data_IF_322548744804
#
_entry.id   IF_322548744804
#
_cell.length_a   1.000
_cell.length_b   1.000
_cell.length_c   1.000
_cell.angle_alpha   90.00
_cell.angle_beta   90.00
_cell.angle_gamma   90.00
#
_symmetry.space_group_name_H-M   'P 1'
#
loop_
_entity.id
_entity.type
_entity.pdbx_description
1 polymer ?
#
# COMPACT_ATOMS: atom_id res chain seq x y z
N UNK A 1 23.58 11.23 14.52
CA UNK A 1 22.68 10.01 13.91
C UNK A 1 24.26 9.00 14.84
N UNK A 2 25.46 8.80 14.51
CA UNK A 2 26.24 8.10 15.23
C UNK A 2 26.27 8.47 16.49
N UNK A 3 26.12 9.28 17.35
CA UNK A 3 25.90 9.32 18.78
C UNK A 3 24.37 8.39 19.28
N UNK A 4 23.54 8.45 18.55
CA UNK A 4 22.16 7.72 18.63
C UNK A 4 22.66 6.38 18.30
N UNK A 5 23.11 5.60 17.50
CA UNK A 5 23.65 4.06 17.27
C UNK A 5 24.25 4.15 18.32
N UNK A 6 24.96 4.72 18.94
CA UNK A 6 26.35 4.13 20.38
C UNK A 6 25.27 4.00 21.43
N UNK A 7 24.50 4.89 21.71
CA UNK A 7 23.04 4.87 22.96
C UNK A 7 22.22 3.42 22.35
N UNK A 8 22.02 3.15 21.12
CA UNK A 8 21.70 1.78 21.38
C UNK A 8 21.94 0.64 20.88
N UNK A 9 23.45 1.04 20.88
CA UNK A 9 24.54 -0.44 21.08
C UNK A 9 24.30 -0.64 22.38
N UNK A 10 24.53 0.48 23.15
CA UNK A 10 24.57 -0.15 24.61
C UNK A 10 23.07 -0.71 25.31
N UNK A 11 21.98 0.16 25.06
CA UNK A 11 20.43 -0.30 25.19
C UNK A 11 20.60 -2.05 25.22
N UNK A 12 21.20 -2.01 23.61
CA UNK A 12 20.45 -3.57 23.16
C UNK A 12 21.78 -4.40 23.67
N UNK A 13 22.91 -4.48 24.17
CA UNK A 13 23.64 -5.05 24.96
C UNK A 13 23.04 -5.14 26.41
N UNK A 14 22.35 -4.51 26.74
CA UNK A 14 21.43 -4.63 28.49
C UNK A 14 20.05 -5.13 28.14
N UNK A 15 20.24 -5.56 27.14
CA UNK A 15 18.29 -6.11 26.63
C UNK A 15 17.30 -5.46 26.52
N UNK A 16 17.77 -4.17 26.23
CA UNK A 16 16.36 -2.98 25.78
C UNK A 16 16.17 -3.75 24.12
N UNK A 17 14.78 -4.23 23.92
CA UNK A 17 14.46 -4.39 23.26
C UNK A 17 13.99 -3.60 22.09
N UNK A 18 13.59 -2.43 22.84
CA UNK A 18 13.49 -0.99 21.91
C UNK A 18 14.81 -0.98 21.11
N UNK A 19 15.87 -0.97 21.90
CA UNK A 19 17.06 -0.25 21.84
C UNK A 19 17.59 -1.50 20.41
N UNK A 20 17.32 -2.60 20.66
CA UNK A 20 17.72 -3.57 19.30
C UNK A 20 16.99 -3.37 18.21
N UNK A 21 15.62 -3.39 18.39
CA UNK A 21 14.79 -2.65 16.96
C UNK A 21 15.23 -1.55 16.49
N UNK A 22 15.66 -0.63 17.26
CA UNK A 22 16.19 0.92 16.30
C UNK A 22 17.63 0.87 16.01
N UNK A 23 18.51 -0.28 16.35
CA UNK A 23 19.96 -0.45 15.94
C UNK A 23 20.05 -1.07 14.64
N UNK A 24 18.55 -2.05 14.34
CA UNK A 24 18.44 -3.04 13.74
C UNK A 24 18.19 -1.84 12.17
N UNK A 25 17.16 -1.59 12.57
CA UNK A 25 16.83 -0.26 11.59
C UNK A 25 18.15 0.80 11.16
N UNK A 26 18.65 1.21 12.19
CA UNK A 26 19.85 2.09 12.04
C UNK A 26 20.46 1.70 10.87
N UNK A 27 21.30 -0.11 10.96
CA UNK A 27 21.98 -0.97 10.13
C UNK A 27 21.44 -0.86 9.06
N UNK A 28 19.65 -1.16 8.97
CA UNK A 28 18.72 -1.58 7.57
C UNK A 28 18.90 -0.36 6.56
N UNK A 29 19.01 1.50 7.23
CA UNK A 29 18.92 2.40 6.24
C UNK A 29 19.74 2.97 6.70
N UNK A 30 21.46 2.62 7.47
CA UNK A 30 22.69 2.98 6.91
C UNK A 30 22.74 4.35 7.69
N UNK A 31 21.87 4.83 9.01
CA UNK A 31 21.91 5.82 9.75
C UNK A 31 22.19 5.63 11.01
N UNK A 32 23.45 6.35 10.65
CA UNK A 32 24.70 7.05 11.18
C UNK A 32 25.82 5.62 11.79
N UNK A 33 25.30 4.30 10.92
CA UNK A 33 26.42 3.45 10.67
C UNK A 33 26.38 3.08 9.01
N UNK A 34 27.02 2.37 8.62
CA UNK A 34 26.91 1.84 7.47
C UNK A 34 25.78 1.10 7.16
N UNK A 35 24.68 0.93 5.78
CA UNK A 35 24.14 0.10 5.67
C UNK A 35 24.69 -1.61 5.79
N UNK A 36 23.94 -2.00 6.63
CA UNK A 36 24.21 -4.10 6.86
C UNK A 36 22.89 -4.35 6.92
N UNK A 37 22.64 -5.00 5.95
CA UNK A 37 21.36 -5.63 6.07
C UNK A 37 21.18 -6.95 6.83
N UNK A 38 22.18 -7.92 6.80
CA UNK A 38 22.58 -8.72 7.63
C UNK A 38 22.30 -8.69 9.14
N UNK A 39 23.19 -7.52 9.21
CA UNK A 39 23.64 -7.09 10.77
C UNK A 39 22.09 -6.91 11.28
N UNK A 40 21.45 -5.64 10.17
CA UNK A 40 19.99 -5.48 10.67
C UNK A 40 19.11 -6.93 11.42
N UNK A 41 19.52 -7.73 10.13
CA UNK A 41 18.25 -8.88 10.57
C UNK A 41 19.12 -9.42 11.75
N UNK A 42 20.04 -9.68 12.66
CA UNK A 42 21.05 -10.24 13.50
C UNK A 42 19.84 -9.34 14.93
N UNK A 43 19.74 -7.97 14.64
CA UNK A 43 19.04 -7.41 15.65
C UNK A 43 17.65 -7.24 15.52
N UNK A 44 17.11 -7.79 14.39
CA UNK A 44 15.46 -7.96 14.45
C UNK A 44 15.42 -9.41 14.98
N UNK A 45 15.95 -10.20 14.69
CA UNK A 45 15.96 -11.96 15.29
C UNK A 45 15.94 -11.73 16.87
N UNK A 46 17.01 -11.11 17.41
CA UNK A 46 17.07 -10.54 19.08
C UNK A 46 15.83 -10.17 19.43
N UNK A 47 15.67 -8.91 18.90
CA UNK A 47 14.12 -8.36 19.29
C UNK A 47 13.50 -9.17 19.39
N UNK A 48 12.79 -9.86 18.22
CA UNK A 48 11.87 -10.52 18.36
C UNK A 48 11.96 -11.89 19.26
N UNK A 49 13.15 -12.41 19.36
CA UNK A 49 13.10 -13.45 20.81
C UNK A 49 12.35 -13.24 21.55
N UNK A 50 12.32 -11.89 21.77
CA UNK A 50 11.78 -11.54 23.09
C UNK A 50 10.33 -10.75 23.15
N UNK A 51 9.72 -11.30 21.99
CA UNK A 51 8.56 -11.27 21.33
C UNK A 51 8.18 -9.69 20.66
N UNK A 52 9.21 -8.87 20.15
CA UNK A 52 8.53 -7.79 19.91
C UNK A 52 7.99 -8.15 18.62
N UNK A 53 6.87 -7.37 18.53
CA UNK A 53 5.64 -7.71 17.30
C UNK A 53 6.67 -6.70 15.83
N UNK A 54 6.84 -5.58 16.11
CA UNK A 54 7.32 -5.10 15.18
C UNK A 54 8.39 -5.65 14.37
N UNK A 55 9.49 -5.94 15.23
CA UNK A 55 10.71 -6.83 14.62
C UNK A 55 10.59 -8.13 13.60
N UNK A 56 9.15 -8.41 14.52
CA UNK A 56 8.82 -9.70 13.73
C UNK A 56 8.21 -9.59 12.25
N UNK A 57 7.59 -8.36 12.34
CA UNK A 57 7.01 -8.21 10.63
C UNK A 57 8.19 -7.49 9.82
N UNK A 58 9.04 -7.29 10.57
CA UNK A 58 10.50 -6.60 9.27
C UNK A 58 11.03 -7.98 9.33
N UNK A 59 11.24 -8.84 10.19
CA UNK A 59 11.91 -10.32 9.49
C UNK A 59 10.64 -10.91 8.51
N UNK A 60 9.31 -10.90 8.62
CA UNK A 60 8.63 -11.32 7.88
C UNK A 60 8.78 -10.87 6.19
N UNK A 61 8.87 -9.20 6.10
CA UNK A 61 8.99 -8.57 5.31
C UNK A 61 10.49 -8.64 4.46
N UNK A 62 11.89 -9.02 5.60
CA UNK A 62 12.73 -9.40 4.78
C UNK A 62 12.91 -10.54 4.22
N UNK A 63 11.85 -11.39 5.01
CA UNK A 63 11.85 -13.13 3.75
C UNK A 63 10.77 -12.97 2.48
N UNK A 64 10.15 -12.19 2.43
CA UNK A 64 9.25 -12.20 1.91
C UNK A 64 10.19 -11.43 0.49
N UNK A 65 10.88 -10.48 0.69
CA UNK A 65 12.06 -9.57 -0.49
C UNK A 65 12.98 -10.40 -0.79
N UNK A 66 13.47 -11.22 0.99
CA UNK A 66 15.15 -11.38 0.12
C UNK A 66 15.92 -10.36 0.53
N UNK A 67 15.66 -9.70 1.70
CA UNK A 67 16.47 -8.29 2.34
C UNK A 67 16.95 -8.93 3.85
N UNK A 68 18.65 -8.62 2.95
CA UNK A 68 19.50 -9.41 3.87
C UNK A 68 19.59 -10.72 4.20
N UNK A 69 18.96 -11.61 3.15
CA UNK A 69 18.86 -12.82 3.55
C UNK A 69 17.91 -13.62 2.26
N UNK A 70 18.15 -14.95 1.99
CA UNK A 70 17.25 -15.25 0.77
C UNK A 70 15.85 -15.23 0.94
N UNK A 71 15.36 -15.09 -0.13
CA UNK A 71 13.85 -15.11 -0.16
C UNK A 71 13.16 -16.24 0.34
N UNK A 72 12.48 -16.26 1.27
CA UNK A 72 11.72 -17.23 1.58
C UNK A 72 10.22 -16.99 1.86
N UNK A 73 8.93 -17.13 1.19
CA UNK A 73 7.89 -17.04 1.26
C UNK A 73 6.99 -17.86 2.72
N UNK A 74 7.34 -19.26 2.71
CA UNK A 74 7.18 -20.02 4.07
C UNK A 74 7.35 -19.13 5.38
N UNK A 75 8.77 -18.84 5.44
CA UNK A 75 9.30 -17.72 6.67
C UNK A 75 8.66 -16.51 6.77
N UNK A 76 8.08 -16.21 5.83
CA UNK A 76 7.57 -14.85 5.33
C UNK A 76 5.78 -14.65 6.24
N UNK A 77 5.43 -15.89 6.18
CA UNK A 77 3.94 -16.31 6.56
C UNK A 77 4.51 -16.58 8.13
N UNK A 78 5.18 -17.48 8.58
CA UNK A 78 5.10 -17.97 10.05
C UNK A 78 5.70 -16.45 10.87
N UNK A 79 6.56 -15.76 10.14
CA UNK A 79 7.25 -14.64 11.05
C UNK A 79 5.67 -13.49 11.04
N UNK A 80 4.87 -12.94 9.91
CA UNK A 80 3.82 -12.19 9.75
C UNK A 80 2.70 -13.00 10.87
N UNK A 81 2.84 -14.15 10.77
CA UNK A 81 1.51 -14.49 11.63
C UNK A 81 1.85 -14.13 13.01
N UNK A 82 3.04 -14.68 13.42
CA UNK A 82 3.39 -14.33 15.16
C UNK A 82 3.12 -12.80 14.95
N UNK A 83 3.64 -11.79 14.55
CA UNK A 83 3.38 -10.33 14.71
C UNK A 83 2.10 -10.14 14.47
N UNK A 84 1.36 -10.65 13.61
CA UNK A 84 -0.49 -10.40 13.62
C UNK A 84 -1.10 -10.75 14.68
N UNK A 85 0.00 -12.03 15.58
CA UNK A 85 -0.91 -12.37 16.79
C UNK A 85 -0.50 -11.67 17.79
N UNK A 86 0.55 -10.60 17.73
CA UNK A 86 0.25 -9.74 18.89
C UNK A 86 0.16 -8.69 18.41
N UNK A 87 -1.08 -8.71 17.42
CA UNK A 87 -1.27 -6.76 17.34
C UNK A 87 -0.80 -6.17 16.07
N UNK A 88 0.20 -6.74 15.38
CA UNK A 88 0.65 -5.74 14.76
C UNK A 88 0.01 -5.57 13.22
N UNK A 89 -0.87 -4.25 13.24
CA UNK A 89 -1.97 -4.02 12.30
C UNK A 89 -0.88 -4.76 10.22
N UNK A 90 0.09 -4.09 10.68
CA UNK A 90 1.36 -4.08 8.95
C UNK A 90 1.12 -5.73 8.68
N UNK A 91 1.71 -6.23 9.72
CA UNK A 91 1.68 -7.57 9.41
C UNK A 91 0.49 -8.16 9.51
N UNK A 92 -0.89 -8.34 10.08
CA UNK A 92 -2.33 -8.84 9.90
C UNK A 92 -2.13 -8.61 8.20
N UNK A 93 -2.32 -7.14 7.53
CA UNK A 93 -2.13 -6.94 6.22
C UNK A 93 -1.41 -7.57 5.48
N UNK A 94 -0.02 -7.72 5.70
CA UNK A 94 0.53 -8.72 4.77
C UNK A 94 0.81 -10.33 4.59
N UNK A 95 0.02 -10.53 5.97
CA UNK A 95 -0.26 -12.12 6.28
C UNK A 95 -1.44 -12.50 5.26
N UNK A 96 -2.64 -11.50 5.16
CA UNK A 96 -3.54 -11.84 4.71
C UNK A 96 -3.58 -11.52 3.04
N UNK A 97 -2.67 -10.70 2.26
CA UNK A 97 -1.99 -10.63 1.11
C UNK A 97 -1.74 -11.91 0.78
N UNK A 98 -0.35 -12.18 1.55
CA UNK A 98 0.26 -13.62 1.52
C UNK A 98 -0.97 -14.89 1.02
N UNK A 99 -2.05 -15.02 2.12
CA UNK A 99 -2.64 -15.94 2.21
C UNK A 99 -3.92 -15.74 1.05
N UNK A 100 -4.04 -14.78 0.52
CA UNK A 100 -4.90 -14.23 -0.54
C UNK A 100 -4.50 -14.74 -1.92
N UNK A 101 -2.96 -14.06 -2.00
CA UNK A 101 -2.32 -14.97 -3.16
C UNK A 101 -1.29 -16.40 -3.50
N UNK A 102 -1.87 -17.05 -2.39
CA UNK A 102 -1.29 -18.75 -2.14
C UNK A 102 0.79 -17.81 -2.07
N UNK A 103 1.24 -17.30 -1.56
CA UNK A 103 2.55 -17.17 -1.18
C UNK A 103 2.92 -17.61 -0.21
N UNK A 104 3.64 -18.96 -0.06
CA UNK A 104 4.38 -19.94 1.27
C UNK A 104 3.24 -20.49 2.12
N UNK A 105 2.39 -20.55 0.69
CA UNK A 105 1.17 -21.50 1.46
C UNK A 105 0.10 -21.82 0.35
N UNK A 106 -1.00 -22.51 0.56
CA UNK A 106 -2.33 -22.89 -0.66
C UNK A 106 -3.10 -21.48 -0.07
N UNK A 107 -3.41 -20.82 -1.12
CA UNK A 107 -4.43 -19.74 -1.36
C UNK A 107 -5.69 -20.11 0.12
N UNK A 108 -5.56 -19.39 0.50
CA UNK A 108 -6.83 -19.22 1.42
C UNK A 108 -7.65 -17.84 1.53
N UNK A 109 -8.66 -18.11 0.92
CA UNK A 109 -8.89 -16.29 0.79
C UNK A 109 -10.47 -16.10 2.47
N UNK A 110 -10.37 -17.56 2.79
CA UNK A 110 -11.43 -16.58 3.75
C UNK A 110 -10.63 -16.29 4.99
N UNK A 111 -9.51 -16.77 5.24
CA UNK A 111 -8.52 -16.46 6.29
C UNK A 111 -7.91 -15.30 6.22
N UNK A 112 -7.50 -15.42 4.54
CA UNK A 112 -6.88 -12.97 4.52
C UNK A 112 -8.01 -12.39 4.31
N UNK A 113 -9.45 -12.22 4.46
CA UNK A 113 -10.85 -11.55 4.72
C UNK A 113 -10.36 -11.79 6.61
N UNK A 114 -10.92 -12.21 7.04
CA UNK A 114 -10.33 -12.58 8.26
C UNK A 114 -9.28 -11.63 8.61
N UNK A 115 -8.06 -11.55 8.38
CA UNK A 115 -6.74 -10.86 8.71
C UNK A 115 -6.86 -9.53 8.07
N UNK A 116 -7.78 -9.41 7.34
CA UNK A 116 -7.56 -8.14 6.40
C UNK A 116 -8.76 -6.96 7.58
N UNK A 117 -9.57 -7.87 8.16
CA UNK A 117 -10.77 -7.34 8.32
C UNK A 117 -9.95 -7.05 10.26
N UNK A 118 -9.10 -7.71 10.96
CA UNK A 118 -8.62 -7.10 11.89
C UNK A 118 -7.36 -6.45 11.73
N UNK A 119 -6.81 -6.21 10.99
CA UNK A 119 -6.06 -5.78 9.96
C UNK A 119 -6.81 -4.18 10.26
N UNK A 120 -7.33 -3.93 9.75
CA UNK A 120 -8.66 -3.08 10.04
C UNK A 120 -9.22 -2.44 11.15
N UNK A 121 -9.89 -3.30 12.00
CA UNK A 121 -9.88 -2.86 13.19
C UNK A 121 -8.79 -2.78 14.11
N UNK A 122 -7.39 -3.07 13.80
CA UNK A 122 -5.85 -2.80 14.19
C UNK A 122 -5.75 -1.15 13.93
N UNK A 123 -6.14 -0.25 13.03
CA UNK A 123 -5.90 0.75 12.60
C UNK A 123 -5.10 1.02 11.10
N UNK A 124 -5.34 -0.42 10.42
CA UNK A 124 -4.69 -0.49 8.67
C UNK A 124 -5.21 0.37 8.10
N UNK A 125 -4.79 1.66 7.68
CA UNK A 125 -5.54 2.18 6.42
C UNK A 125 -6.11 1.44 4.90
N UNK A 126 -5.24 0.64 4.69
CA UNK A 126 -5.15 -0.07 3.53
C UNK A 126 -5.86 -1.51 3.15
N UNK A 127 -6.06 -1.94 4.73
CA UNK A 127 -6.61 -3.40 4.80
C UNK A 127 -8.02 -3.50 4.00
N UNK A 128 -8.62 -2.46 4.55
CA UNK A 128 -10.02 -2.65 3.58
C UNK A 128 -10.06 -2.06 2.17
N UNK A 129 -8.98 -1.16 1.88
CA UNK A 129 -9.49 -1.50 0.18
C UNK A 129 -8.49 -2.64 -0.48
N UNK A 130 -7.34 -3.83 0.27
CA UNK A 130 -6.84 -4.80 -0.18
C UNK A 130 -8.21 -5.71 -0.06
N UNK A 131 -8.97 -6.23 1.14
CA UNK A 131 -10.21 -6.57 1.19
C UNK A 131 -10.72 -6.54 -0.14
N UNK A 132 -10.94 -4.74 -0.36
CA UNK A 132 -12.19 -4.65 -1.42
C UNK A 132 -11.61 -5.20 -2.67
N UNK A 133 -10.47 -4.94 -3.25
CA UNK A 133 -9.90 -5.45 -4.48
C UNK A 133 -9.88 -6.98 -4.59
N UNK A 134 -9.81 -7.77 -3.30
CA UNK A 134 -9.77 -9.22 -3.38
C UNK A 134 -10.96 -9.74 -3.73
N UNK A 135 -12.17 -8.66 -2.69
CA UNK A 135 -13.59 -9.32 -2.87
C UNK A 135 -13.83 -9.25 -4.55
N UNK A 136 -13.34 -8.04 -5.17
CA UNK A 136 -13.63 -7.56 -6.68
C UNK A 136 -12.66 -8.98 -7.58
N UNK A 137 -11.99 -9.41 -7.40
CA UNK A 137 -11.42 -10.25 -8.29
C UNK A 137 -11.92 -12.09 -7.84
N UNK A 138 -12.59 -11.59 -6.92
CA UNK A 138 -13.68 -13.21 -6.78
C UNK A 138 -15.17 -12.90 -7.23
N UNK A 139 -15.45 -11.50 -8.37
CA UNK A 139 -16.59 -11.36 -8.14
C UNK A 139 -17.43 -10.88 -7.20
N UNK A 140 -16.83 -10.29 -5.88
CA UNK A 140 -17.93 -10.40 -5.29
C UNK A 140 -18.36 -8.59 -5.31
N UNK A 141 -18.95 -8.41 -5.89
CA UNK A 141 -18.55 -6.68 -6.25
C UNK A 141 -19.50 -6.14 -5.17
N UNK A 142 -20.69 -6.58 -4.47
CA UNK A 142 -21.26 -5.91 -3.12
C UNK A 142 -20.48 -5.84 -2.06
N UNK A 143 -19.71 -6.79 -1.88
CA UNK A 143 -18.67 -6.61 -0.74
C UNK A 143 -17.70 -5.84 -1.22
N UNK A 144 -17.29 -5.53 -2.62
CA UNK A 144 -15.53 -4.64 -3.13
C UNK A 144 -16.08 -3.39 -2.90
N UNK A 145 -17.36 -2.94 -2.97
CA UNK A 145 -17.63 -1.64 -3.15
C UNK A 145 -18.43 -1.64 -1.22
N UNK A 146 -18.84 -2.44 -0.41
CA UNK A 146 -18.62 -1.75 1.11
C UNK A 146 -17.37 -2.05 1.56
N UNK A 147 -16.49 -2.56 1.09
CA UNK A 147 -15.07 -2.48 1.77
C UNK A 147 -14.11 -0.89 1.24
N UNK A 148 -14.66 -0.98 -0.26
CA UNK A 148 -14.08 0.66 -0.79
C UNK A 148 -14.78 1.55 0.23
N UNK A 149 -15.87 1.76 0.21
CA UNK A 149 -17.01 3.18 1.03
C UNK A 149 -16.15 3.04 2.30
N UNK A 150 -15.85 2.05 3.21
CA UNK A 150 -15.53 1.67 4.72
C UNK A 150 -13.72 2.14 4.69
N UNK A 151 -12.97 1.99 3.51
CA UNK A 151 -12.04 2.63 3.41
C UNK A 151 -11.70 4.24 3.12
N UNK A 152 -12.73 4.06 2.00
CA UNK A 152 -12.64 5.94 1.78
C UNK A 152 -13.34 6.79 3.02
N UNK A 153 -14.26 6.25 4.09
CA UNK A 153 -14.32 6.57 5.23
C UNK A 153 -13.08 6.98 6.15
N UNK A 154 -12.58 5.89 6.17
CA UNK A 154 -11.06 6.10 6.99
C UNK A 154 -9.61 6.69 6.46
N UNK A 155 -9.74 7.07 5.48
CA UNK A 155 -9.11 8.25 4.88
C UNK A 155 -8.28 7.75 3.52
N UNK A 156 -8.69 6.46 3.25
CA UNK A 156 -7.72 5.34 2.35
C UNK A 156 -7.93 6.33 0.70
N UNK A 157 -6.80 7.00 0.33
CA UNK A 157 -6.78 7.52 -1.25
C UNK A 157 -7.02 6.47 -2.33
N UNK A 158 -6.16 5.35 -2.15
CA UNK A 158 -6.54 4.64 -3.11
C UNK A 158 -8.30 3.92 -3.23
N UNK A 159 -9.37 4.22 -2.47
CA UNK A 159 -10.32 3.88 -2.41
C UNK A 159 -11.57 4.99 -3.53
N UNK A 160 -10.51 6.21 -2.84
CA UNK A 160 -11.20 7.78 -4.29
C UNK A 160 -11.79 6.93 -6.00
N UNK A 161 -10.41 6.06 -5.86
CA UNK A 161 -10.37 5.93 -7.51
C UNK A 161 -10.78 4.77 -7.21
N UNK A 162 -11.23 3.53 -6.60
CA UNK A 162 -11.68 2.34 -6.91
C UNK A 162 -13.45 2.70 -6.88
N UNK A 163 -14.10 3.61 -6.22
CA UNK A 163 -15.23 3.83 -6.09
C UNK A 163 -15.60 4.97 -7.35
N UNK A 164 -14.84 5.76 -7.75
CA UNK A 164 -14.64 6.49 -8.80
C UNK A 164 -15.11 5.64 -10.20
N UNK A 165 -14.36 4.50 -10.10
CA UNK A 165 -14.18 3.58 -11.51
C UNK A 165 -15.63 2.53 -11.12
N UNK A 166 -15.96 2.46 -10.13
CA UNK A 166 -17.81 1.47 -10.04
C UNK A 166 -18.57 2.28 -10.42
N UNK A 167 -18.87 3.62 -10.44
CA UNK A 167 -19.75 4.74 -10.23
C UNK A 167 -19.56 5.33 -12.16
N UNK A 168 -18.32 5.33 -12.32
CA UNK A 168 -17.86 5.67 -14.38
C UNK A 168 -18.54 4.69 -14.79
N UNK A 169 -18.38 3.15 -14.74
CA UNK A 169 -18.70 2.02 -15.29
C UNK A 169 -20.34 1.44 -14.38
N UNK A 170 -20.77 1.85 -13.93
CA UNK A 170 -21.98 1.13 -13.13
C UNK A 170 -21.72 -0.13 -12.51
N UNK A 171 -20.45 -0.45 -12.01
CA UNK A 171 -20.34 -1.75 -11.81
C UNK A 171 -20.83 -1.72 -10.29
N UNK A 172 -22.03 -3.29 -10.02
CA UNK A 172 -22.75 -3.38 -8.63
C UNK A 172 -22.98 -1.67 -8.40
N UNK A 173 -23.26 -0.77 -8.61
CA UNK A 173 -23.93 0.50 -8.89
C UNK A 173 -25.02 1.11 -10.07
N UNK A 174 -26.05 1.92 -9.66
CA UNK A 174 -26.01 2.85 -11.39
C UNK A 174 -25.08 3.59 -11.72
N UNK A 175 -24.44 3.60 -12.57
CA UNK A 175 -23.96 4.57 -13.58
C UNK A 175 -24.08 6.12 -13.20
N UNK A 176 -23.27 6.46 -12.43
CA UNK A 176 -22.73 8.27 -12.20
C UNK A 176 -21.43 8.85 -12.43
N UNK A 177 -21.59 9.40 -13.80
CA UNK A 177 -20.40 9.95 -14.09
C UNK A 177 -20.17 11.80 -13.42
N UNK A 178 -20.98 11.81 -13.00
CA UNK A 178 -20.85 13.00 -12.05
C UNK A 178 -20.64 12.74 -10.48
N UNK A 179 -20.59 11.72 -10.21
CA UNK A 179 -20.70 11.25 -8.66
C UNK A 179 -18.53 10.67 -8.99
N UNK A 180 -18.56 10.23 -10.21
CA UNK A 180 -17.38 9.55 -10.21
C UNK A 180 -16.13 10.91 -10.90
N UNK A 181 -16.82 11.40 -10.83
CA UNK A 181 -16.14 13.17 -11.56
C UNK A 181 -15.50 13.42 -9.59
N UNK A 182 -16.45 13.74 -8.88
CA UNK A 182 -16.66 14.14 -7.86
C UNK A 182 -15.52 13.12 -6.97
N UNK A 183 -15.79 11.63 -7.01
CA UNK A 183 -14.24 10.72 -6.40
C UNK A 183 -12.92 11.09 -6.97
N UNK A 184 -13.12 11.27 -7.94
CA UNK A 184 -11.63 11.46 -8.72
C UNK A 184 -10.81 12.51 -8.22
N UNK A 185 -11.35 13.66 -8.38
CA UNK A 185 -11.64 14.85 -7.60
C UNK A 185 -10.83 15.30 -6.53
N UNK A 186 -11.75 14.31 -5.30
CA UNK A 186 -11.52 14.22 -3.53
C UNK A 186 -9.84 13.10 -3.91
N UNK A 187 -10.02 12.28 -4.32
CA UNK A 187 -8.86 11.03 -4.57
C UNK A 187 -7.61 12.11 -5.32
N UNK A 188 -7.65 13.06 -6.37
CA UNK A 188 -7.00 13.95 -6.84
C UNK A 188 -5.82 14.79 -5.75
N UNK A 189 -6.93 15.53 -4.98
CA UNK A 189 -6.87 16.77 -3.64
C UNK A 189 -5.88 16.12 -3.04
N UNK A 190 -6.20 14.50 -2.42
CA UNK A 190 -5.27 13.53 -1.55
C UNK A 190 -3.89 13.65 -2.28
N UNK A 191 -3.79 13.74 -3.64
CA UNK A 191 -2.33 13.21 -4.30
C UNK A 191 -2.35 11.38 -5.06
N UNK A 192 -3.28 10.98 -4.87
CA UNK A 192 -3.77 10.18 -5.17
C UNK A 192 -3.33 9.71 -7.06
N UNK A 193 -2.15 9.35 -7.69
CA UNK A 193 -2.02 9.48 -8.89
C UNK A 193 -2.93 9.15 -10.24
N UNK A 194 -3.73 8.13 -9.60
CA UNK A 194 -4.23 7.69 -10.72
C UNK A 194 -5.76 8.19 -10.44
N UNK A 195 -6.52 9.09 -9.12
CA UNK A 195 -7.09 9.17 -9.53
C UNK A 195 -6.81 11.00 -10.59
N UNK A 196 -5.70 11.36 -10.36
CA UNK A 196 -5.27 12.41 -10.93
C UNK A 196 -5.75 12.52 -12.51
N UNK A 197 -4.83 11.13 -13.07
CA UNK A 197 -4.95 10.42 -14.70
C UNK A 197 -6.07 10.76 -15.07
N UNK A 198 -7.52 9.99 -13.62
CA UNK A 198 -8.77 9.97 -14.42
C UNK A 198 -9.61 11.48 -14.06
N UNK A 199 -9.14 12.22 -13.71
CA UNK A 199 -9.36 13.86 -13.43
C UNK A 199 -9.23 14.31 -14.50
N UNK A 200 -7.85 14.35 -15.14
CA UNK A 200 -7.36 15.01 -16.59
C UNK A 200 -8.24 14.29 -17.91
N UNK A 201 -8.67 12.69 -17.64
CA UNK A 201 -9.46 12.06 -18.65
C UNK A 201 -10.72 12.42 -18.61
N UNK A 202 -11.11 13.06 -17.63
CA UNK A 202 -12.69 13.47 -17.39
C UNK A 202 -12.75 15.33 -18.18
N UNK A 203 -11.94 16.16 -17.51
CA UNK A 203 -11.64 16.79 -18.60
C UNK A 203 -11.71 17.36 -20.05
N UNK A 204 -10.67 15.77 -20.77
CA UNK A 204 -10.53 16.21 -22.02
C UNK A 204 -11.95 15.43 -22.20
N UNK A 205 -13.01 14.42 -22.17
CA UNK A 205 -13.72 13.56 -22.56
C UNK A 205 -15.10 14.20 -22.35
N UNK A 206 -15.07 15.25 -21.17
CA UNK A 206 -16.32 15.88 -20.64
C UNK A 206 -17.37 14.35 -19.45
N UNK A 207 -16.64 13.53 -19.25
CA UNK A 207 -17.03 12.81 -17.99
C UNK A 207 -17.46 13.28 -16.94
N UNK A 208 -18.44 13.89 -16.68
CA UNK A 208 -19.09 14.00 -15.50
C UNK A 208 -18.62 15.27 -15.18
N UNK A 209 -18.27 16.27 -16.10
CA UNK A 209 -18.21 17.62 -16.21
C UNK A 209 -18.28 17.75 -17.89
N UNK A 210 -18.41 19.26 -17.64
CA UNK A 210 -18.11 19.90 -19.01
C UNK A 210 -17.03 19.75 -19.32
N UNK A 211 -16.84 19.34 -20.79
CA UNK A 211 -15.57 18.92 -22.12
C UNK A 211 -14.26 20.47 -21.41
N UNK A 212 -13.41 20.23 -21.45
CA UNK A 212 -12.35 21.58 -20.83
C UNK A 212 -10.83 21.02 -21.03
N UNK A 213 -11.14 21.04 -22.62
CA UNK A 213 -9.35 20.60 -23.24
C UNK A 213 -7.83 21.06 -22.34
N UNK A 214 -8.36 22.21 -21.96
CA UNK A 214 -7.21 23.47 -21.82
C UNK A 214 -6.55 22.87 -20.16
N UNK A 215 -7.58 23.20 -19.56
CA UNK A 215 -7.68 22.16 -18.04
C UNK A 215 -7.26 20.70 -18.27
N UNK A 216 -7.82 20.00 -19.11
CA UNK A 216 -6.89 18.68 -19.22
C UNK A 216 -4.76 18.63 -19.56
N UNK A 217 -4.52 19.52 -20.46
CA UNK A 217 -3.62 19.83 -20.68
C UNK A 217 -2.52 20.65 -19.54
N UNK A 218 -3.18 21.46 -19.34
CA UNK A 218 -2.34 22.24 -18.33
C UNK A 218 -2.20 20.82 -16.86
N UNK A 219 -3.01 20.25 -16.41
CA UNK A 219 -2.78 19.49 -15.47
C UNK A 219 -2.07 17.98 -15.69
N UNK A 220 -2.18 17.47 -17.31
CA UNK A 220 -1.47 16.49 -17.67
C UNK A 220 -0.31 16.76 -17.29
N UNK A 221 0.00 18.32 -18.47
CA UNK A 221 1.73 18.58 -18.73
C UNK A 221 2.33 18.51 -16.96
N UNK A 222 1.30 19.29 -16.34
CA UNK A 222 2.36 19.35 -14.52
C UNK A 222 2.23 17.87 -14.29
N UNK A 223 1.52 16.71 -14.05
CA UNK A 223 1.60 15.91 -13.84
C UNK A 223 2.65 14.84 -14.62
N UNK A 224 3.21 14.93 -15.96
CA UNK A 224 3.98 14.44 -16.32
C UNK A 224 5.11 14.56 -16.45
N UNK A 225 5.38 15.78 -16.29
CA UNK A 225 6.67 16.82 -15.56
C UNK A 225 7.14 16.36 -13.86
N UNK A 226 6.40 16.15 -13.22
CA UNK A 226 6.61 15.49 -11.61
C UNK A 226 7.30 14.29 -11.68
N UNK A 227 8.51 14.49 -11.06
CA UNK A 227 9.12 13.01 -10.24
C UNK A 227 8.00 12.20 -9.02
N UNK A 228 8.03 11.34 -9.37
CA UNK A 228 6.89 10.96 -8.98
C UNK A 228 7.42 9.51 -7.93
N UNK A 229 7.49 9.34 -7.00
CA UNK A 229 7.76 8.19 -5.92
C UNK A 229 7.41 7.26 -6.99
N UNK A 230 8.91 6.10 -6.87
CA UNK A 230 8.96 4.51 -7.19
C UNK A 230 7.43 3.92 -6.56
N UNK A 231 7.51 4.12 -5.02
CA UNK A 231 6.20 3.50 -4.54
C UNK A 231 4.67 3.51 -5.39
N UNK A 232 4.59 4.82 -5.50
CA UNK A 232 3.77 5.23 -6.63
C UNK A 232 3.14 4.46 -7.57
N UNK A 233 4.35 3.97 -8.42
CA UNK A 233 4.18 3.48 -9.27
C UNK A 233 4.12 2.28 -9.42
N UNK A 234 4.42 1.88 -8.34
CA UNK A 234 4.58 -0.21 -8.58
C UNK A 234 3.25 -0.59 -7.60
N UNK A 235 3.55 -0.17 -6.59
CA UNK A 235 2.63 -0.30 -5.45
C UNK A 235 0.93 -0.20 -5.81
N UNK A 236 0.50 1.07 -6.08
CA UNK A 236 -0.42 1.46 -7.14
C UNK A 236 -0.93 1.21 -8.23
N UNK A 237 -0.44 0.01 -8.97
CA UNK A 237 -0.24 0.14 -10.43
C UNK A 237 -0.78 1.22 -11.45
N UNK A 238 -0.23 2.18 -11.21
CA UNK A 238 -0.36 3.50 -12.04
C UNK A 238 -0.06 3.76 -13.43
N UNK A 239 1.12 2.96 -13.49
CA UNK A 239 1.82 2.99 -14.91
C UNK A 239 0.57 2.37 -15.67
N UNK A 240 -0.16 1.97 -15.88
CA UNK A 240 -1.40 1.54 -17.22
C UNK A 240 -1.90 2.83 -17.21
N UNK A 241 -2.66 3.51 -16.16
CA UNK A 241 -2.74 5.18 -16.31
C UNK A 241 -2.19 6.44 -16.76
N UNK A 242 -1.02 6.23 -16.27
CA UNK A 242 0.26 7.17 -16.90
C UNK A 242 0.32 7.06 -18.17
N UNK A 243 -0.07 5.66 -19.00
CA UNK A 243 0.22 5.62 -20.33
C UNK A 243 -0.63 5.64 -21.48
N UNK A 244 -1.81 5.42 -20.89
CA UNK A 244 -3.10 5.86 -21.24
C UNK A 244 -3.22 7.92 -20.87
N UNK A 245 -2.78 8.09 -19.79
CA UNK A 245 -2.56 9.56 -20.08
C UNK A 245 -1.99 10.07 -21.19
N UNK A 246 -0.87 9.69 -21.28
CA UNK A 246 0.37 10.42 -22.46
C UNK A 246 -0.23 10.26 -23.27
N UNK A 247 -0.50 9.25 -24.25
CA UNK A 247 -1.84 9.06 -24.97
C UNK A 247 -3.02 10.17 -25.65
N UNK A 248 -3.33 10.41 -24.60
CA UNK A 248 -4.32 11.23 -24.35
C UNK A 248 -3.81 12.53 -24.76
N UNK A 249 -2.62 12.88 -23.77
CA UNK A 249 -2.11 14.01 -24.67
C UNK A 249 -1.63 14.29 -25.08
N UNK A 250 -0.92 13.39 -26.45
CA UNK A 250 -0.75 12.84 -27.31
C UNK A 250 -1.56 13.50 -28.36
N UNK A 251 -2.86 12.89 -28.53
CA UNK A 251 -4.06 13.92 -29.05
C UNK A 251 -4.96 14.60 -28.66
N UNK A 252 -4.57 15.45 -27.84
CA UNK A 252 -4.60 16.96 -27.36
C UNK A 252 -3.77 17.73 -27.48
N UNK A 253 -2.50 17.65 -28.08
CA UNK A 253 -1.71 18.40 -28.35
C UNK A 253 -1.61 18.44 -30.01
N UNK A 254 -2.17 17.91 -30.46
CA UNK A 254 -2.36 17.82 -32.27
C UNK A 254 -3.66 18.22 -32.65
#
# INVERSE_FOLDING_TARGET
PEAAVSWYRQGAERGSVRSMYELGRCCQGGIGVAEDLKQALIWFHKSAEVGDADSLGLLGWSYEYGIGTEQDYARAVEYYQCAAEKGNASSMNNLAEMLANGRGGPRNFEQAMFWYQRAAEAGSVCALYNMGWHAEQAGRIAEALDCYRQAQQSGDEAAFWALGRFYEIGIGVEQDPKQAFALYQAGAEKGNVNCRCRLIRCYALGIGTPRDPDMARQLGRALLCEKLDPWDLEDYGCQPELEQLRQLMDTLET
#
